data_IF_966232432969
#
_entry.id   IF_966232432969
#
_cell.length_a   1.000
_cell.length_b   1.000
_cell.length_c   1.000
_cell.angle_alpha   90.00
_cell.angle_beta   90.00
_cell.angle_gamma   90.00
#
_symmetry.space_group_name_H-M   'P 1'
#
loop_
_entity.id
_entity.type
_entity.pdbx_description
1 polymer ?
#
# COMPACT_ATOMS: atom_id res chain seq x y z
N UNK A 1 -89.46 25.02 -39.18
CA UNK A 1 -88.60 25.96 -38.21
C UNK A 1 -88.09 24.79 -36.87
N UNK A 2 -86.48 25.60 -36.64
CA UNK A 2 -86.13 25.30 -34.96
C UNK A 2 -85.63 23.84 -35.00
N UNK A 3 -84.13 24.29 -35.04
CA UNK A 3 -83.16 23.43 -34.45
C UNK A 3 -82.87 21.92 -35.01
N UNK A 4 -81.06 21.92 -34.95
CA UNK A 4 -80.61 20.47 -34.95
C UNK A 4 -79.08 21.30 -34.68
N UNK A 5 -79.01 20.25 -33.54
CA UNK A 5 -77.53 20.77 -32.20
C UNK A 5 -76.20 20.18 -33.08
N UNK A 6 -75.34 20.60 -32.51
CA UNK A 6 -73.95 20.80 -32.77
C UNK A 6 -72.97 19.23 -33.03
N UNK A 7 -72.59 18.92 -34.18
CA UNK A 7 -71.39 17.86 -34.02
C UNK A 7 -69.79 18.05 -35.16
N UNK A 8 -69.15 17.19 -34.77
CA UNK A 8 -67.95 16.92 -35.74
C UNK A 8 -66.67 18.09 -35.72
N UNK A 9 -65.81 18.01 -34.68
CA UNK A 9 -64.69 17.31 -34.75
C UNK A 9 -63.54 17.72 -35.09
N UNK A 10 -62.36 18.15 -34.92
CA UNK A 10 -61.26 18.15 -35.90
C UNK A 10 -60.03 18.28 -34.34
N UNK A 11 -59.30 16.57 -34.87
CA UNK A 11 -58.17 16.34 -33.46
C UNK A 11 -57.55 14.69 -34.06
N UNK A 12 -56.67 15.16 -35.14
CA UNK A 12 -55.58 14.26 -35.35
C UNK A 12 -54.70 14.35 -34.27
N UNK A 13 -53.93 13.27 -33.85
CA UNK A 13 -53.13 13.10 -32.72
C UNK A 13 -52.69 11.67 -32.90
N UNK A 14 -51.44 11.82 -33.08
CA UNK A 14 -50.83 10.23 -33.64
C UNK A 14 -49.98 9.72 -31.99
N UNK A 15 -49.99 8.28 -32.29
CA UNK A 15 -50.14 8.25 -30.80
C UNK A 15 -48.28 7.79 -31.38
N UNK A 16 -47.07 7.92 -30.31
CA UNK A 16 -46.01 7.57 -29.89
C UNK A 16 -46.31 7.06 -28.77
N UNK A 17 -45.97 5.35 -28.98
CA UNK A 17 -45.80 4.28 -28.13
C UNK A 17 -44.58 5.08 -27.40
N UNK A 18 -44.50 5.49 -26.46
CA UNK A 18 -42.41 5.31 -25.39
C UNK A 18 -42.39 4.26 -24.78
N UNK A 19 -41.38 3.44 -25.41
CA UNK A 19 -40.42 2.46 -25.22
C UNK A 19 -39.97 2.61 -24.05
N UNK A 20 -40.47 2.04 -22.64
CA UNK A 20 -39.10 2.66 -21.67
C UNK A 20 -38.34 1.58 -21.62
N UNK A 21 -37.38 1.79 -22.38
CA UNK A 21 -36.01 1.32 -21.65
C UNK A 21 -35.17 1.37 -20.04
N UNK A 22 -35.71 0.65 -18.92
CA UNK A 22 -35.56 0.36 -18.52
C UNK A 22 -33.49 -0.05 -18.29
N UNK A 23 -32.80 0.91 -18.22
CA UNK A 23 -31.35 1.58 -17.88
C UNK A 23 -31.01 0.41 -16.88
N UNK A 24 -30.18 -0.59 -16.70
CA UNK A 24 -29.86 -1.24 -14.96
C UNK A 24 -28.81 0.29 -14.99
N UNK A 25 -28.96 0.46 -13.61
CA UNK A 25 -27.92 1.23 -12.47
C UNK A 25 -26.91 0.55 -12.58
N UNK A 26 -25.88 1.28 -13.32
CA UNK A 26 -24.18 0.23 -13.15
C UNK A 26 -23.89 0.79 -11.50
N UNK A 27 -24.32 0.02 -10.31
CA UNK A 27 -23.36 0.94 -9.32
C UNK A 27 -21.79 0.92 -9.50
N UNK A 28 -21.77 2.06 -10.18
CA UNK A 28 -20.11 2.67 -10.14
C UNK A 28 -19.64 2.56 -8.58
N UNK A 29 -18.93 1.75 -8.41
CA UNK A 29 -18.22 1.64 -7.23
C UNK A 29 -17.12 2.28 -7.17
N UNK A 30 -16.95 3.58 -6.77
CA UNK A 30 -15.90 4.23 -7.17
C UNK A 30 -14.81 3.98 -6.02
N UNK A 31 -13.81 3.46 -6.41
CA UNK A 31 -12.66 3.02 -5.51
C UNK A 31 -12.54 4.62 -5.24
N UNK A 32 -12.79 4.98 -3.88
CA UNK A 32 -11.99 6.25 -3.43
C UNK A 32 -10.46 6.16 -3.31
N UNK A 33 -9.97 6.39 -4.00
CA UNK A 33 -7.86 6.62 -4.08
C UNK A 33 -8.12 6.64 -2.53
N UNK A 34 -7.46 6.02 -1.36
CA UNK A 34 -7.20 6.29 -0.27
C UNK A 34 -6.20 7.58 -0.30
N UNK A 35 -5.93 8.77 0.16
CA UNK A 35 -4.34 9.61 -0.02
C UNK A 35 -4.31 9.74 1.25
N UNK A 36 -2.76 9.94 1.27
CA UNK A 36 -2.19 9.86 2.56
C UNK A 36 -2.28 11.27 2.77
N UNK A 37 -3.07 11.49 4.54
CA UNK A 37 -3.54 12.69 4.53
C UNK A 37 -2.64 13.29 5.93
N UNK A 38 -1.30 14.12 5.77
CA UNK A 38 -0.81 14.41 7.12
C UNK A 38 -0.88 15.92 7.03
N UNK A 39 -1.58 16.70 7.90
CA UNK A 39 -1.32 18.22 7.86
C UNK A 39 -1.16 18.79 9.30
N UNK A 40 -0.79 17.85 10.03
CA UNK A 40 -0.44 18.42 11.53
C UNK A 40 0.24 17.35 12.46
N UNK A 41 1.23 17.74 12.73
CA UNK A 41 2.25 16.87 14.09
C UNK A 41 1.55 16.48 15.13
N UNK A 42 0.42 17.66 15.26
CA UNK A 42 -0.22 17.04 17.06
C UNK A 42 -2.09 17.03 16.52
N UNK A 43 -2.46 16.38 15.67
CA UNK A 43 -3.54 15.66 15.07
C UNK A 43 -3.75 14.57 15.69
N UNK A 44 -5.11 14.45 15.56
CA UNK A 44 -5.49 12.74 15.48
C UNK A 44 -4.90 12.00 14.44
N UNK A 45 -4.18 10.70 15.11
CA UNK A 45 -3.54 10.10 14.49
C UNK A 45 -4.46 8.62 14.12
N UNK A 46 -4.70 8.44 13.06
CA UNK A 46 -5.85 7.87 12.22
C UNK A 46 -4.54 6.42 12.04
N UNK A 47 -3.81 6.46 11.25
CA UNK A 47 -2.82 5.36 10.84
C UNK A 47 -0.80 5.58 11.05
N UNK A 48 -0.21 5.04 11.34
CA UNK A 48 1.08 4.42 11.19
C UNK A 48 1.74 3.61 10.61
N UNK A 49 3.19 4.13 10.00
CA UNK A 49 3.58 2.97 9.16
C UNK A 49 5.10 2.65 9.95
N UNK A 50 5.21 1.73 10.40
CA UNK A 50 6.54 1.46 11.40
C UNK A 50 7.12 -0.14 10.89
N UNK A 51 8.87 0.17 11.33
CA UNK A 51 9.39 -0.90 11.37
C UNK A 51 9.56 -1.35 12.35
N UNK A 52 9.08 -2.70 12.29
CA UNK A 52 9.61 -4.22 13.61
C UNK A 52 11.48 -4.13 13.62
N UNK A 53 12.33 -4.05 14.35
CA UNK A 53 13.77 -4.21 14.37
C UNK A 53 13.70 -6.10 13.95
N UNK A 54 15.07 -6.19 12.99
CA UNK A 54 14.73 -7.83 12.94
C UNK A 54 16.34 -8.13 12.79
N UNK A 55 16.64 -9.04 11.93
CA UNK A 55 18.07 -9.73 11.79
C UNK A 55 19.07 -8.83 11.21
N UNK A 56 18.91 -7.10 10.81
CA UNK A 56 20.02 -6.16 10.31
C UNK A 56 20.14 -5.77 11.69
N UNK A 57 19.77 -5.60 13.06
CA UNK A 57 20.50 -5.72 14.39
C UNK A 57 21.77 -6.55 15.21
N UNK A 58 21.58 -7.74 14.49
CA UNK A 58 22.29 -8.98 14.79
C UNK A 58 23.52 -8.30 14.26
N UNK A 59 23.65 -7.94 13.01
CA UNK A 59 25.04 -7.07 12.27
C UNK A 59 25.59 -6.04 12.77
N UNK A 60 25.31 -5.22 14.41
CA UNK A 60 25.86 -4.56 15.06
C UNK A 60 27.14 -4.69 15.26
N UNK A 61 27.94 -4.46 14.93
CA UNK A 61 29.44 -5.31 16.51
C UNK A 61 29.84 -3.75 16.94
N UNK A 62 30.96 -3.52 18.28
CA UNK A 62 31.15 -2.49 18.81
C UNK A 62 32.68 -1.60 17.49
N UNK A 63 32.78 -2.44 16.44
CA UNK A 63 33.62 -1.69 15.70
C UNK A 63 33.00 -1.06 14.32
N UNK A 64 31.34 -1.54 14.33
CA UNK A 64 30.74 -0.71 13.10
C UNK A 64 29.74 0.03 13.37
N UNK A 65 29.22 -0.21 15.33
CA UNK A 65 28.14 0.82 15.24
C UNK A 65 28.09 2.32 15.40
N UNK A 66 28.93 2.91 15.77
CA UNK A 66 29.03 4.66 15.41
C UNK A 66 29.27 4.80 13.81
N UNK A 67 29.93 3.85 12.44
CA UNK A 67 29.50 3.93 10.98
C UNK A 67 28.36 3.79 10.83
N UNK A 68 27.46 2.48 11.63
CA UNK A 68 26.09 2.55 11.34
C UNK A 68 25.36 3.47 12.29
N UNK A 69 25.75 4.99 12.89
CA UNK A 69 24.68 5.56 13.40
C UNK A 69 24.12 5.11 14.60
N UNK A 70 24.62 4.31 15.68
CA UNK A 70 24.30 3.66 17.14
C UNK A 70 25.05 3.60 18.21
N UNK A 71 24.61 4.51 18.77
CA UNK A 71 24.95 4.93 20.15
C UNK A 71 25.63 3.43 20.78
N UNK A 72 24.52 2.47 20.95
CA UNK A 72 24.91 1.08 21.47
C UNK A 72 24.42 0.20 20.71
N UNK A 73 25.19 -0.80 20.76
CA UNK A 73 24.55 -2.30 20.84
C UNK A 73 22.95 -2.80 21.41
N UNK A 74 21.92 -2.84 20.42
CA UNK A 74 20.71 -3.00 21.36
C UNK A 74 20.59 -4.62 21.75
N UNK A 75 19.61 -5.17 22.64
CA UNK A 75 19.37 -6.03 22.71
C UNK A 75 17.89 -6.52 22.32
N UNK A 76 18.12 -7.17 21.47
CA UNK A 76 17.22 -7.78 20.06
C UNK A 76 15.80 -7.98 20.83
N UNK A 77 15.63 -9.02 22.20
CA UNK A 77 14.50 -9.22 22.64
C UNK A 77 14.07 -7.99 23.53
N UNK A 78 14.56 -7.27 24.18
CA UNK A 78 14.20 -5.82 25.16
C UNK A 78 13.85 -5.02 24.07
N UNK A 79 14.41 -5.18 22.75
CA UNK A 79 14.18 -4.05 21.57
C UNK A 79 12.55 -4.27 20.86
N UNK A 80 12.57 -5.87 20.84
CA UNK A 80 11.40 -6.40 20.13
C UNK A 80 9.96 -6.08 21.61
N UNK A 81 10.48 -6.62 22.63
CA UNK A 81 9.22 -6.25 23.63
C UNK A 81 8.70 -4.30 24.27
N UNK A 82 9.29 -3.47 23.64
CA UNK A 82 9.30 -2.68 23.38
C UNK A 82 8.58 -1.92 22.46
N UNK A 83 9.39 -2.12 21.30
CA UNK A 83 8.59 -2.28 20.23
C UNK A 83 7.05 -2.60 19.69
N UNK A 84 7.24 -3.91 20.38
CA UNK A 84 5.40 -4.58 20.19
C UNK A 84 4.70 -4.02 21.65
N UNK A 85 5.35 -3.61 22.46
CA UNK A 85 4.28 -2.70 23.50
C UNK A 85 3.92 -1.41 22.71
N UNK A 86 4.88 -0.54 22.47
CA UNK A 86 4.49 0.72 21.62
C UNK A 86 3.49 0.74 20.58
N UNK A 87 3.71 -0.64 19.78
CA UNK A 87 2.00 -0.87 18.78
C UNK A 87 0.90 -1.21 19.01
N UNK A 88 1.12 -2.23 20.04
CA UNK A 88 -0.29 -2.16 20.84
C UNK A 88 -0.55 -1.09 21.73
N UNK A 89 0.37 -0.28 22.54
CA UNK A 89 -0.52 1.47 22.98
C UNK A 89 -1.22 1.90 21.51
N UNK A 90 -0.95 1.97 20.61
CA UNK A 90 -1.35 2.87 19.22
C UNK A 90 -2.73 2.11 18.83
N UNK A 91 -2.54 1.01 18.60
CA UNK A 91 -3.54 -0.31 18.54
C UNK A 91 -4.74 -0.20 19.47
N UNK A 92 -4.62 0.38 20.72
CA UNK A 92 -5.38 0.44 21.74
C UNK A 92 -6.57 1.53 21.85
N UNK A 93 -5.54 2.94 20.97
CA UNK A 93 -6.43 4.06 21.12
C UNK A 93 -6.92 4.22 19.73
N UNK A 94 -7.16 2.85 18.62
CA UNK A 94 -7.44 2.53 17.69
C UNK A 94 -6.68 2.85 15.88
N UNK A 95 -5.87 2.83 16.47
CA UNK A 95 -4.64 3.71 15.08
C UNK A 95 -4.20 2.07 14.17
N UNK A 96 -4.66 2.83 12.99
CA UNK A 96 -4.17 1.31 12.07
C UNK A 96 -2.62 1.55 12.23
N UNK A 97 -2.12 0.11 12.62
CA UNK A 97 -0.34 0.07 12.81
C UNK A 97 -0.32 -0.48 11.44
N UNK A 98 0.83 0.09 10.36
CA UNK A 98 1.17 -0.92 9.31
C UNK A 98 2.62 -1.25 9.78
N UNK A 99 2.58 -2.32 9.10
CA UNK A 99 4.69 -2.76 8.60
C UNK A 99 5.16 -2.54 7.73
N UNK A 100 6.35 -1.82 7.57
CA UNK A 100 7.02 -1.58 6.59
C UNK A 100 7.16 -2.97 5.48
N UNK A 101 7.87 -3.96 5.88
CA UNK A 101 7.98 -5.38 5.70
C UNK A 101 6.59 -6.01 5.38
N UNK A 102 5.64 -6.01 6.09
CA UNK A 102 4.22 -6.67 5.25
C UNK A 102 3.94 -5.74 4.39
N UNK A 103 3.97 -4.43 3.95
CA UNK A 103 3.20 -3.97 2.82
C UNK A 103 4.33 -3.89 1.40
N UNK A 104 5.74 -3.62 1.98
CA UNK A 104 6.39 -3.81 1.01
C UNK A 104 6.30 -5.55 0.48
N UNK A 105 5.85 -6.81 0.86
CA UNK A 105 5.88 -7.44 0.56
C UNK A 105 4.59 -7.57 -0.26
N UNK A 106 3.60 -7.13 0.48
CA UNK A 106 2.24 -7.16 -0.62
C UNK A 106 2.57 -6.22 -2.02
N UNK A 107 3.13 -5.04 -2.13
CA UNK A 107 3.52 -4.42 -3.03
C UNK A 107 3.98 -5.25 -3.99
N UNK A 108 5.23 -5.97 -3.70
CA UNK A 108 5.99 -6.25 -4.63
C UNK A 108 5.07 -7.56 -5.59
N UNK A 109 4.18 -8.72 -4.19
CA UNK A 109 3.33 -9.55 -5.17
C UNK A 109 2.07 -9.17 -5.71
N UNK A 110 1.61 -7.77 -5.80
CA UNK A 110 0.60 -7.40 -6.45
C UNK A 110 1.67 -6.69 -7.84
N UNK A 111 3.04 -6.52 -8.09
CA UNK A 111 3.58 -5.69 -8.89
C UNK A 111 5.36 -6.92 -9.69
N UNK A 112 5.13 -7.91 -10.35
CA UNK A 112 6.51 -8.31 -10.88
C UNK A 112 7.25 -7.02 -11.40
N UNK A 113 6.59 -5.91 -12.07
CA UNK A 113 7.73 -4.49 -12.58
C UNK A 113 8.12 -3.85 -11.29
N UNK A 114 7.42 -3.50 -10.47
CA UNK A 114 7.97 -2.87 -9.44
C UNK A 114 8.99 -3.87 -7.96
N UNK A 115 8.74 -4.93 -8.44
CA UNK A 115 9.56 -6.51 -7.90
C UNK A 115 11.00 -6.34 -8.96
N UNK A 116 10.59 -6.19 -10.37
CA UNK A 116 11.90 -6.11 -10.83
C UNK A 116 13.09 -4.99 -10.59
N UNK A 117 11.93 -4.16 -10.64
CA UNK A 117 12.35 -2.96 -10.43
C UNK A 117 13.23 -2.17 -8.82
N UNK A 118 12.64 -3.02 -7.87
CA UNK A 118 13.67 -2.61 -6.73
C UNK A 118 14.73 -3.85 -6.97
N UNK A 119 14.86 -5.05 -7.41
CA UNK A 119 16.27 -5.87 -7.39
C UNK A 119 17.14 -4.74 -8.25
N UNK A 120 16.60 -4.21 -9.21
CA UNK A 120 17.56 -3.73 -10.38
C UNK A 120 18.24 -2.14 -9.45
N UNK A 121 17.42 -1.48 -9.10
CA UNK A 121 17.97 -0.39 -8.12
C UNK A 121 19.24 -0.89 -6.96
N UNK A 122 18.24 -2.06 -6.36
CA UNK A 122 19.41 -2.45 -5.07
C UNK A 122 20.72 -2.80 -5.89
N UNK A 123 20.92 -3.51 -6.86
CA UNK A 123 22.31 -4.35 -7.59
C UNK A 123 22.72 -2.95 -8.55
N UNK A 124 23.31 -2.30 -7.98
CA UNK A 124 24.60 -1.20 -8.31
C UNK A 124 25.57 -1.86 -8.55
N UNK A 125 26.43 -1.61 -9.39
CA UNK A 125 27.66 -1.59 -9.67
C UNK A 125 28.51 -2.12 -8.74
N UNK A 126 28.79 -1.76 -7.23
CA UNK A 126 29.53 -1.93 -5.82
C UNK A 126 28.76 -3.11 -5.38
N UNK A 127 27.51 -3.41 -5.28
CA UNK A 127 26.57 -4.44 -4.87
C UNK A 127 26.94 -5.45 -5.77
N UNK A 128 27.32 -5.49 -6.67
CA UNK A 128 27.97 -6.53 -8.03
C UNK A 128 28.96 -6.94 -7.61
N UNK A 129 29.89 -6.29 -7.90
CA UNK A 129 31.37 -6.41 -7.28
C UNK A 129 31.57 -6.99 -5.85
N UNK A 130 30.72 -6.81 -4.90
CA UNK A 130 30.74 -7.43 -3.79
C UNK A 130 30.26 -9.12 -3.85
N UNK A 131 29.04 -8.88 -4.73
CA UNK A 131 27.88 -10.26 -4.66
C UNK A 131 29.46 -11.27 -5.98
N UNK A 132 29.71 -10.84 -6.82
CA UNK A 132 30.69 -12.01 -7.34
C UNK A 132 32.32 -11.64 -6.85
N UNK A 133 33.02 -10.76 -5.96
CA UNK A 133 33.80 -11.24 -5.47
C UNK A 133 33.34 -12.42 -4.24
N UNK A 134 32.36 -12.33 -3.27
CA UNK A 134 31.58 -13.11 -2.59
C UNK A 134 31.35 -14.81 -3.12
N UNK A 135 30.59 -14.66 -4.44
CA UNK A 135 30.72 -16.06 -5.20
C UNK A 135 32.02 -16.52 -5.59
N UNK A 136 32.75 -15.84 -5.91
CA UNK A 136 33.82 -16.02 -6.69
C UNK A 136 34.88 -16.86 -5.43
N UNK A 137 34.79 -16.40 -4.29
CA UNK A 137 35.72 -17.19 -3.27
C UNK A 137 34.97 -18.35 -3.05
N UNK A 138 33.48 -18.71 -2.56
CA UNK A 138 32.56 -20.14 -2.28
C UNK A 138 33.34 -20.50 -3.50
N UNK A 139 33.25 -20.21 -4.87
CA UNK A 139 33.54 -21.19 -5.72
C UNK A 139 35.09 -21.73 -6.17
N UNK A 140 35.71 -21.08 -5.07
CA UNK A 140 37.45 -21.30 -5.25
C UNK A 140 37.75 -22.16 -4.02
N UNK A 141 36.91 -21.97 -2.93
CA UNK A 141 36.74 -22.63 -1.64
C UNK A 141 36.45 -23.98 -1.34
N UNK A 142 35.38 -24.40 -2.77
CA UNK A 142 34.96 -25.39 -3.32
C UNK A 142 35.62 -26.89 -3.68
N UNK A 143 36.95 -25.86 -4.36
CA UNK A 143 37.97 -27.00 -5.46
C UNK A 143 39.14 -27.05 -4.57
N UNK A 144 39.49 -26.96 -3.62
CA UNK A 144 40.18 -27.25 -2.57
C UNK A 144 39.23 -27.44 -1.18
#
# INVERSE_FOLDING_TARGET
MSQLSTHNINGHHHRHHRHHHHRPQAHHHTLHKQLVCVYSESGKLDAVLMHRPGREIERLTPENKDILLFDNIPNIDETHQSHDAFADALRKENIQVFYVLNLLCEALEHSSQARAMLIAMRLTNRTMLLLMLYAKKIYKSSMY
#
